data_IF_886940417141
#
_entry.id   IF_886940417141
#
_cell.length_a   1.000
_cell.length_b   1.000
_cell.length_c   1.000
_cell.angle_alpha   90.00
_cell.angle_beta   90.00
_cell.angle_gamma   90.00
#
_symmetry.space_group_name_H-M   'P 1'
#
loop_
_entity.id
_entity.type
_entity.pdbx_description
1 polymer ?
#
# COMPACT_ATOMS: atom_id res chain seq x y z
N UNK A 1 -15.13 -32.15 -1.40
CA UNK A 1 -14.76 -30.36 -2.27
C UNK A 1 -15.61 -30.84 -3.39
N UNK A 2 -16.57 -29.95 -3.72
CA UNK A 2 -16.85 -30.12 -4.72
C UNK A 2 -16.40 -29.37 -5.90
N UNK A 3 -15.78 -30.20 -6.97
CA UNK A 3 -14.80 -29.51 -7.80
C UNK A 3 -15.73 -28.62 -9.15
N UNK A 4 -17.00 -29.62 -9.23
CA UNK A 4 -18.17 -28.76 -10.35
C UNK A 4 -18.40 -27.58 -9.66
N UNK A 5 -19.03 -27.20 -8.30
CA UNK A 5 -19.02 -26.10 -8.30
C UNK A 5 -18.24 -25.10 -7.94
N UNK A 6 -16.79 -25.36 -7.83
CA UNK A 6 -15.14 -25.01 -8.18
C UNK A 6 -15.16 -24.51 -9.58
N UNK A 7 -15.68 -25.36 -10.14
CA UNK A 7 -15.21 -24.67 -11.64
C UNK A 7 -16.62 -23.81 -12.56
N UNK A 8 -17.79 -23.92 -11.74
CA UNK A 8 -19.05 -22.91 -12.42
C UNK A 8 -18.43 -21.74 -11.74
N UNK A 9 -17.80 -21.44 -10.22
CA UNK A 9 -17.63 -19.97 -9.47
C UNK A 9 -16.07 -19.51 -10.23
N UNK A 10 -15.66 -20.00 -10.58
CA UNK A 10 -14.02 -20.02 -11.41
C UNK A 10 -14.19 -18.25 -11.65
N UNK A 11 -15.62 -18.06 -12.98
CA UNK A 11 -15.35 -17.13 -13.66
C UNK A 11 -15.57 -15.80 -12.72
N UNK A 12 -16.62 -16.03 -12.00
CA UNK A 12 -17.00 -15.11 -10.85
C UNK A 12 -15.46 -14.66 -9.94
N UNK A 13 -15.16 -15.40 -9.42
CA UNK A 13 -13.44 -15.35 -9.04
C UNK A 13 -12.31 -14.78 -9.82
N UNK A 14 -12.22 -14.80 -11.14
CA UNK A 14 -11.56 -14.28 -11.91
C UNK A 14 -12.09 -12.58 -12.15
N UNK A 15 -13.23 -12.23 -12.22
CA UNK A 15 -13.42 -11.04 -12.11
C UNK A 15 -13.51 -10.16 -10.68
N UNK A 16 -13.82 -10.58 -9.89
CA UNK A 16 -13.22 -10.62 -8.43
C UNK A 16 -11.74 -10.24 -7.76
N UNK A 17 -11.13 -11.03 -8.56
CA UNK A 17 -9.79 -11.06 -8.46
C UNK A 17 -9.35 -9.55 -9.13
N UNK A 18 -10.07 -9.38 -10.67
CA UNK A 18 -9.33 -8.74 -11.50
C UNK A 18 -9.78 -6.92 -10.56
N UNK A 19 -11.33 -7.08 -10.29
CA UNK A 19 -11.39 -5.67 -9.80
C UNK A 19 -10.54 -5.66 -8.22
N UNK A 20 -9.87 -6.80 -7.02
CA UNK A 20 -9.28 -6.72 -6.34
C UNK A 20 -7.89 -5.90 -6.48
N UNK A 21 -7.51 -6.32 -7.64
CA UNK A 21 -5.98 -5.89 -8.32
C UNK A 21 -5.54 -4.80 -8.53
N UNK A 22 -7.08 -4.23 -8.87
CA UNK A 22 -7.61 -2.75 -9.75
C UNK A 22 -7.53 -1.80 -8.73
N UNK A 23 -7.92 -2.28 -7.86
CA UNK A 23 -8.19 -0.99 -6.45
C UNK A 23 -7.04 -0.97 -5.69
N UNK A 24 -6.29 -2.50 -5.78
CA UNK A 24 -5.03 -2.11 -4.64
C UNK A 24 -4.24 -1.63 -5.65
N UNK A 25 -3.70 -1.85 -6.84
CA UNK A 25 -2.74 -0.90 -7.40
C UNK A 25 -2.96 0.62 -7.77
N UNK A 26 -4.37 0.73 -7.65
CA UNK A 26 -4.13 2.95 -7.62
C UNK A 26 -4.50 2.79 -6.31
N UNK A 27 -4.99 2.58 -5.06
CA UNK A 27 -4.56 2.41 -4.29
C UNK A 27 -3.28 2.82 -3.41
N UNK A 28 -2.26 1.90 -3.88
CA UNK A 28 -0.78 1.54 -3.70
C UNK A 28 -0.07 2.52 -4.26
N UNK A 29 -0.12 2.86 -5.58
CA UNK A 29 0.31 4.04 -6.30
C UNK A 29 -0.18 5.22 -5.84
N UNK A 30 -1.46 5.96 -5.14
CA UNK A 30 -1.91 7.17 -4.35
C UNK A 30 -0.98 6.94 -2.84
N UNK A 31 -0.59 5.76 -2.76
CA UNK A 31 0.07 5.60 -1.31
C UNK A 31 1.62 5.86 -1.05
N UNK A 32 2.12 5.88 -2.11
CA UNK A 32 3.60 6.14 -2.60
C UNK A 32 3.66 7.71 -2.78
N UNK A 33 2.40 8.22 -3.08
CA UNK A 33 2.38 9.48 -4.09
C UNK A 33 2.45 10.26 -2.88
N UNK A 34 1.55 10.17 -1.77
CA UNK A 34 0.85 10.57 -0.36
C UNK A 34 2.11 10.43 0.35
N UNK A 35 2.85 9.17 0.46
CA UNK A 35 4.04 8.77 1.78
C UNK A 35 5.11 9.58 1.10
N UNK A 36 5.63 10.07 -0.09
CA UNK A 36 6.66 10.91 -0.99
C UNK A 36 6.28 12.17 -0.16
N UNK A 37 5.00 12.42 -0.59
CA UNK A 37 5.15 14.31 -0.07
C UNK A 37 5.06 14.15 1.55
N UNK A 38 4.85 13.51 1.83
CA UNK A 38 4.51 13.49 3.36
C UNK A 38 5.82 13.78 3.84
N UNK A 39 7.17 12.44 3.48
CA UNK A 39 8.55 12.52 3.91
C UNK A 39 9.24 13.97 3.91
N UNK A 40 8.72 14.18 2.32
CA UNK A 40 9.27 15.46 1.75
C UNK A 40 9.19 16.44 2.91
N UNK A 41 7.82 16.85 3.20
CA UNK A 41 7.59 18.20 4.06
C UNK A 41 8.02 17.87 5.85
N UNK A 42 8.12 16.57 6.35
CA UNK A 42 9.34 16.29 7.12
C UNK A 42 11.00 16.18 7.08
N UNK A 43 11.23 16.11 5.74
CA UNK A 43 12.54 15.82 5.51
C UNK A 43 13.27 17.37 5.67
N UNK A 44 12.49 18.48 4.69
CA UNK A 44 12.96 19.71 4.94
C UNK A 44 12.40 20.79 6.08
N UNK A 45 11.53 20.21 7.01
CA UNK A 45 11.25 20.81 8.19
C UNK A 45 9.91 21.74 7.77
N UNK A 46 9.21 21.78 6.91
CA UNK A 46 8.28 22.78 6.62
C UNK A 46 7.51 22.75 7.63
N UNK A 47 7.33 24.45 8.72
CA UNK A 47 6.85 24.79 9.59
C UNK A 47 5.12 24.28 9.65
N UNK A 48 4.28 24.28 10.52
CA UNK A 48 2.58 24.04 10.43
C UNK A 48 2.52 22.72 9.95
N UNK A 49 2.68 22.47 8.31
CA UNK A 49 2.66 21.18 7.59
C UNK A 49 3.31 20.25 7.84
N UNK A 50 4.29 19.96 8.64
CA UNK A 50 5.24 18.88 9.14
C UNK A 50 4.12 18.49 10.62
N UNK A 51 3.55 19.51 11.52
CA UNK A 51 2.62 18.94 12.64
C UNK A 51 1.71 18.37 12.26
N UNK A 52 0.71 18.81 10.93
CA UNK A 52 -0.57 18.26 9.96
C UNK A 52 0.38 16.40 9.57
N UNK A 53 1.09 16.50 9.40
CA UNK A 53 1.84 15.21 8.54
C UNK A 53 1.63 14.48 9.65
N UNK A 54 2.74 14.72 10.97
CA UNK A 54 3.22 13.85 11.64
C UNK A 54 1.66 13.67 12.52
N UNK A 55 0.43 14.38 12.30
CA UNK A 55 -1.09 14.04 13.12
C UNK A 55 -1.23 13.03 12.47
N UNK A 56 -1.52 13.24 11.18
CA UNK A 56 -1.92 11.98 10.14
C UNK A 56 -0.74 10.58 10.16
N UNK A 57 0.03 10.56 9.90
CA UNK A 57 0.62 9.42 9.98
C UNK A 57 0.47 8.86 11.58
N UNK A 58 0.40 9.45 12.44
CA UNK A 58 0.03 8.80 14.01
C UNK A 58 -1.41 8.33 13.40
N UNK A 59 -2.94 9.42 13.53
CA UNK A 59 -3.79 8.84 13.29
C UNK A 59 -4.41 7.71 12.28
N UNK A 60 -3.79 7.36 11.00
CA UNK A 60 -3.54 6.80 9.97
C UNK A 60 -3.33 5.43 10.74
N UNK A 61 -1.96 5.34 11.00
CA UNK A 61 -1.75 4.11 11.15
C UNK A 61 -2.12 3.47 12.54
N UNK A 62 -2.54 4.11 13.73
CA UNK A 62 -3.21 4.04 14.93
C UNK A 62 -4.53 3.45 14.60
N UNK A 63 -5.57 3.68 13.80
CA UNK A 63 -6.63 3.53 13.06
C UNK A 63 -6.54 2.14 11.76
N UNK A 64 -7.55 0.94 12.70
CA UNK A 64 -7.68 -0.31 11.26
C UNK A 64 -8.58 0.56 10.26
N UNK A 65 -7.48 0.11 8.72
CA UNK A 65 -8.76 0.28 7.71
C UNK A 65 -9.91 0.11 7.22
N UNK A 66 -10.22 -1.23 8.29
CA UNK A 66 -11.98 -1.36 8.30
C UNK A 66 -12.81 0.04 9.15
N UNK A 67 -12.06 0.60 9.62
CA UNK A 67 -12.66 1.48 10.71
C UNK A 67 -12.60 3.19 9.91
N UNK A 68 -11.93 3.29 9.32
CA UNK A 68 -11.62 4.26 8.61
C UNK A 68 -12.74 4.19 6.81
N UNK A 69 -12.60 3.05 6.40
CA UNK A 69 -13.73 2.48 5.51
C UNK A 69 -14.92 2.86 6.09
N UNK A 70 -15.47 2.36 6.94
CA UNK A 70 -16.55 2.54 8.01
C UNK A 70 -17.21 4.05 8.07
N UNK A 71 -15.82 5.24 8.51
CA UNK A 71 -16.26 6.33 8.16
C UNK A 71 -16.47 7.03 7.21
N UNK A 72 -15.30 6.32 6.10
CA UNK A 72 -16.15 7.43 4.68
C UNK A 72 -17.37 6.57 4.03
N UNK A 73 -17.54 5.67 4.05
CA UNK A 73 -18.80 5.04 3.54
C UNK A 73 -20.33 5.31 4.32
N UNK A 74 -20.21 4.84 5.38
CA UNK A 74 -21.13 5.13 6.64
C UNK A 74 -21.23 6.58 6.89
N UNK A 75 -20.34 7.20 7.84
CA UNK A 75 -20.05 8.43 8.52
C UNK A 75 -20.34 9.57 6.95
N UNK A 76 -19.52 10.12 6.00
CA UNK A 76 -19.48 10.82 5.40
C UNK A 76 -20.71 11.52 4.76
N UNK A 77 -21.44 10.39 4.47
CA UNK A 77 -23.08 10.41 4.06
C UNK A 77 -23.69 11.33 4.90
N UNK A 78 -23.53 11.21 6.58
CA UNK A 78 -24.05 12.23 7.28
C UNK A 78 -23.94 13.89 7.23
N UNK A 79 -22.84 14.02 6.61
CA UNK A 79 -22.64 15.23 6.46
C UNK A 79 -23.13 15.83 5.14
N UNK A 80 -23.32 14.94 4.02
CA UNK A 80 -23.66 15.80 3.04
C UNK A 80 -22.60 14.69 1.90
N UNK A 81 -21.55 14.32 2.20
CA UNK A 81 -20.47 13.70 1.31
C UNK A 81 -20.51 12.15 1.10
N UNK A 82 -21.09 11.77 0.12
CA UNK A 82 -21.39 10.53 -0.92
C UNK A 82 -19.90 10.22 -1.58
N UNK A 83 -19.39 9.14 -1.45
CA UNK A 83 -18.60 8.20 -2.29
C UNK A 83 -19.17 7.31 -2.14
N UNK A 84 -18.97 6.29 -3.56
CA UNK A 84 -18.72 5.39 -4.15
C UNK A 84 -18.07 4.27 -3.70
N UNK A 85 -18.78 2.61 -3.35
CA UNK A 85 -17.56 1.80 -2.52
C UNK A 85 -16.24 1.83 -3.30
N UNK A 86 -16.06 2.06 -4.46
CA UNK A 86 -14.93 2.47 -5.29
C UNK A 86 -13.48 3.38 -4.81
N UNK A 87 -14.42 4.59 -4.63
CA UNK A 87 -14.28 5.56 -4.03
C UNK A 87 -13.74 5.99 -2.44
N UNK A 88 -14.65 4.85 -1.74
CA UNK A 88 -13.83 4.39 -0.45
C UNK A 88 -12.87 3.57 -0.11
N UNK A 89 -12.72 2.31 -0.87
CA UNK A 89 -11.68 1.54 -0.98
C UNK A 89 -10.64 2.04 -2.02
N UNK A 90 -10.24 3.28 -2.85
CA UNK A 90 -9.02 3.47 -3.15
C UNK A 90 -8.85 4.61 -1.64
N UNK A 91 -9.49 5.66 -1.52
CA UNK A 91 -9.52 6.94 -0.47
C UNK A 91 -8.56 5.86 1.01
N UNK A 92 -9.17 4.76 1.35
CA UNK A 92 -8.80 4.53 2.81
C UNK A 92 -7.43 3.80 2.55
N UNK A 93 -7.39 3.13 1.23
CA UNK A 93 -5.86 2.49 1.05
C UNK A 93 -5.50 3.67 1.01
N UNK A 94 -5.22 4.57 0.22
CA UNK A 94 -4.45 5.56 -0.03
C UNK A 94 -3.90 6.43 1.54
N UNK A 95 -4.89 6.58 2.36
CA UNK A 95 -5.09 7.19 3.46
C UNK A 95 -4.01 6.20 4.44
N UNK A 96 -4.51 4.99 4.50
CA UNK A 96 -3.36 4.04 5.29
C UNK A 96 -2.02 3.96 4.65
N UNK A 97 -1.99 3.48 3.35
CA UNK A 97 -0.69 3.45 2.85
C UNK A 97 -0.15 4.55 2.89
N UNK A 98 -0.14 5.90 2.65
CA UNK A 98 0.17 6.68 2.67
C UNK A 98 1.43 7.10 3.98
N UNK A 99 0.66 6.68 5.10
CA UNK A 99 1.47 6.76 6.41
C UNK A 99 2.63 5.67 6.44
N UNK A 100 2.58 4.62 6.02
CA UNK A 100 3.50 3.83 6.02
C UNK A 100 4.43 3.99 5.03
N UNK A 101 4.16 4.17 3.82
CA UNK A 101 4.95 4.49 2.45
C UNK A 101 5.60 5.96 3.02
N UNK A 102 5.25 7.09 3.93
CA UNK A 102 6.03 8.07 4.37
C UNK A 102 6.74 7.40 5.37
N UNK A 103 7.14 6.69 6.16
CA UNK A 103 7.59 6.08 7.06
C UNK A 103 8.72 5.34 6.22
N UNK A 104 8.20 4.50 5.17
CA UNK A 104 9.07 3.73 4.55
C UNK A 104 10.13 4.53 3.94
N UNK A 105 10.01 5.85 3.47
CA UNK A 105 10.78 6.69 2.42
C UNK A 105 11.88 7.43 3.53
N UNK A 106 10.68 8.14 4.83
CA UNK A 106 11.79 8.57 6.05
C UNK A 106 13.02 7.63 6.20
N UNK A 107 12.88 6.29 6.79
CA UNK A 107 13.69 5.33 6.61
C UNK A 107 14.75 5.04 6.16
N UNK A 108 14.87 5.23 4.48
CA UNK A 108 15.36 5.48 3.30
C UNK A 108 16.25 6.43 3.73
N UNK A 109 15.88 7.94 4.04
CA UNK A 109 16.42 9.43 4.03
C UNK A 109 17.60 8.96 5.04
N UNK A 110 17.07 8.48 6.60
CA UNK A 110 18.14 9.17 7.42
C UNK A 110 18.86 6.97 7.59
N UNK A 111 19.19 6.57 6.61
CA UNK A 111 19.93 5.68 6.24
C UNK A 111 21.24 6.11 5.38
N UNK A 112 21.19 7.57 4.81
CA UNK A 112 21.87 8.20 4.51
C UNK A 112 23.11 8.41 5.07
N UNK A 113 24.28 7.90 5.20
CA UNK A 113 25.50 8.22 6.27
C UNK A 113 26.15 10.19 6.00
N UNK A 114 25.74 10.63 7.33
CA UNK A 114 25.94 12.18 7.28
C UNK A 114 27.45 12.30 6.93
N UNK A 115 28.16 11.15 6.58
CA UNK A 115 29.73 11.54 6.03
C UNK A 115 29.94 12.12 4.63
N UNK A 116 28.94 11.42 3.62
CA UNK A 116 28.47 11.60 2.60
C UNK A 116 28.24 13.30 2.28
N UNK A 117 26.93 14.02 2.99
CA UNK A 117 26.71 15.17 3.21
C UNK A 117 27.69 15.87 3.62
N UNK A 118 28.71 15.86 4.54
CA UNK A 118 29.46 16.85 4.75
C UNK A 118 30.70 16.49 3.80
N UNK A 119 31.00 15.73 3.19
CA UNK A 119 32.13 15.64 2.47
C UNK A 119 31.42 16.27 1.08
N UNK A 120 30.43 15.87 0.68
CA UNK A 120 29.83 16.59 -0.33
C UNK A 120 29.67 18.09 -0.89
N UNK A 121 29.54 18.34 1.02
CA UNK A 121 29.21 20.19 1.10
C UNK A 121 31.28 20.87 1.31
N UNK A 122 31.65 20.03 1.35
CA UNK A 122 33.41 19.91 1.92
C UNK A 122 33.68 20.46 0.41
N UNK A 123 33.39 19.66 -0.91
CA UNK A 123 33.66 20.35 -2.55
C UNK A 123 32.83 20.85 -2.97
N UNK A 124 32.40 21.94 -2.48
CA UNK A 124 31.20 22.92 -2.96
C UNK A 124 30.19 22.87 -3.28
N UNK A 125 29.53 21.56 -3.08
CA UNK A 125 28.48 21.04 -3.42
C UNK A 125 26.93 21.83 -2.75
N UNK A 126 26.37 22.36 -3.52
CA UNK A 126 25.08 23.74 -2.88
C UNK A 126 24.23 21.98 -2.38
N UNK A 127 23.20 22.96 -0.89
CA UNK A 127 22.10 21.74 -0.36
C UNK A 127 21.31 20.80 -1.49
N UNK A 128 21.01 21.80 -2.66
CA UNK A 128 20.35 21.69 -3.36
C UNK A 128 20.87 19.78 -4.45
N UNK A 129 21.97 20.41 -4.70
CA UNK A 129 22.71 19.15 -5.29
C UNK A 129 23.19 18.02 -4.62
N UNK A 130 23.40 18.43 -3.58
CA UNK A 130 23.74 17.12 -2.23
C UNK A 130 22.49 16.69 -1.90
N UNK A 131 21.21 17.22 -2.27
CA UNK A 131 19.49 16.02 -2.17
C UNK A 131 19.98 15.41 -3.45
N UNK A 132 19.92 16.12 -4.10
CA UNK A 132 19.14 15.81 -5.77
C UNK A 132 20.87 14.55 -6.15
N UNK A 133 21.63 14.75 -6.07
CA UNK A 133 22.86 13.80 -6.50
C UNK A 133 23.22 12.59 -5.89
N UNK A 134 23.15 12.82 -4.07
CA UNK A 134 23.65 11.96 -2.88
C UNK A 134 22.75 11.79 -1.95
N UNK A 135 21.80 12.53 -1.55
CA UNK A 135 20.63 11.57 -0.87
C UNK A 135 19.16 11.01 -1.31
N UNK A 136 18.86 11.51 -2.68
CA UNK A 136 17.46 11.45 -2.98
C UNK A 136 17.83 10.08 -3.52
N UNK A 137 18.82 9.62 -4.49
CA UNK A 137 18.77 8.03 -4.97
C UNK A 137 19.59 6.79 -3.82
N UNK A 138 19.83 7.38 -3.31
CA UNK A 138 20.66 6.51 -2.08
C UNK A 138 18.75 6.13 -0.90
N UNK A 139 18.23 7.05 -0.25
CA UNK A 139 16.95 7.53 0.09
C UNK A 139 15.72 6.35 -0.92
N UNK A 140 15.50 6.22 -2.35
CA UNK A 140 15.04 5.87 -3.07
C UNK A 140 15.55 4.28 -3.15
N UNK A 141 16.72 3.94 -2.88
CA UNK A 141 16.91 2.39 -3.20
C UNK A 141 16.81 1.91 -1.56
N UNK A 142 17.38 2.59 -0.06
CA UNK A 142 17.19 1.90 0.84
C UNK A 142 15.88 1.63 1.12
N UNK A 143 14.43 2.61 0.36
CA UNK A 143 13.38 2.05 0.91
C UNK A 143 12.51 1.34 0.43
N UNK A 144 13.14 0.74 -1.09
CA UNK A 144 12.75 -0.10 -1.84
C UNK A 144 12.16 -1.53 -1.08
N UNK A 145 13.03 -2.06 0.18
CA UNK A 145 12.54 -2.98 0.58
C UNK A 145 11.25 -2.71 1.17
N UNK A 146 11.08 -1.94 2.28
CA UNK A 146 9.92 -1.32 2.83
C UNK A 146 8.83 -1.14 2.21
N UNK A 147 9.19 -0.54 1.03
CA UNK A 147 8.01 -0.21 0.26
C UNK A 147 7.19 -1.58 -0.34
N UNK A 148 8.15 -3.08 -0.73
CA UNK A 148 7.82 -3.71 -1.13
C UNK A 148 6.89 -4.71 -0.51
N UNK A 149 7.29 -4.57 1.28
CA UNK A 149 6.89 -5.18 2.31
C UNK A 149 5.62 -4.18 2.47
N UNK A 150 5.29 -3.14 2.22
CA UNK A 150 3.97 -2.02 2.49
C UNK A 150 3.43 -2.48 1.29
N UNK A 151 3.71 -2.51 0.23
CA UNK A 151 2.83 -2.86 -1.33
C UNK A 151 1.80 -4.05 -0.87
N UNK A 152 2.77 -5.02 -0.35
CA UNK A 152 1.91 -6.77 -0.56
C UNK A 152 1.20 -6.34 1.08
N UNK A 153 1.51 -5.53 2.07
CA UNK A 153 0.67 -5.59 3.42
C UNK A 153 -0.50 -4.86 2.63
N UNK A 154 -0.57 -3.70 1.82
CA UNK A 154 -1.75 -3.00 1.51
C UNK A 154 -2.53 -3.93 0.22
N UNK A 155 -1.78 -4.92 -0.33
CA UNK A 155 -2.57 -5.93 -1.13
C UNK A 155 -3.90 -6.86 -0.21
N UNK A 156 -3.06 -7.18 0.70
CA UNK A 156 -3.92 -7.57 1.91
C UNK A 156 -4.94 -6.88 2.82
N UNK A 157 -4.76 -6.15 2.78
CA UNK A 157 -5.85 -4.87 3.37
C UNK A 157 -7.19 -4.81 2.56
N UNK A 158 -6.98 -5.31 0.82
CA UNK A 158 -8.23 -5.15 0.38
C UNK A 158 -8.72 -6.17 0.73
N UNK A 159 -8.51 -6.80 1.54
CA UNK A 159 -9.56 -8.29 2.22
C UNK A 159 -10.72 -7.76 3.07
N UNK A 160 -10.83 -6.22 3.74
CA UNK A 160 -11.84 -5.81 4.48
C UNK A 160 -12.80 -4.96 3.46
N UNK A 161 -12.69 -4.74 1.49
CA UNK A 161 -13.58 -3.74 1.05
C UNK A 161 -14.86 -4.47 0.96
N UNK A 162 -15.06 -5.56 1.01
CA UNK A 162 -16.34 -6.02 1.35
C UNK A 162 -17.29 -5.45 2.17
N UNK A 163 -16.65 -4.73 3.33
CA UNK A 163 -17.50 -4.41 4.44
C UNK A 163 -17.97 -2.78 3.79
N UNK A 164 -17.48 -2.57 2.71
CA UNK A 164 -18.17 -0.91 2.17
C UNK A 164 -18.85 -1.86 0.35
N UNK A 165 -19.57 -2.98 0.97
CA UNK A 165 -20.03 -3.34 -0.68
C UNK A 165 -19.25 -3.18 -1.79
N UNK A 166 -18.39 -3.69 -1.99
CA UNK A 166 -17.49 -3.80 -3.08
C UNK A 166 -17.51 -4.86 -3.49
N UNK A 167 -17.57 -5.64 -4.28
CA UNK A 167 -17.92 -7.06 -4.68
C UNK A 167 -16.21 -7.36 -5.26
N UNK A 168 -15.33 -7.24 -4.38
CA UNK A 168 -14.25 -7.95 -4.42
C UNK A 168 -13.89 -9.63 -3.68
N UNK A 169 -12.77 -10.15 -3.90
CA UNK A 169 -12.50 -11.50 -3.64
C UNK A 169 -13.63 -11.79 -2.69
N UNK A 170 -13.07 -11.42 -1.33
CA UNK A 170 -13.97 -11.53 0.01
C UNK A 170 -15.39 -11.58 -0.12
N UNK A 171 -16.37 -9.91 -0.70
CA UNK A 171 -17.34 -10.02 -0.71
C UNK A 171 -17.65 -11.50 -1.76
N UNK A 172 -17.59 -11.54 -2.78
CA UNK A 172 -17.82 -13.24 -3.26
C UNK A 172 -17.64 -13.90 -2.59
N UNK A 173 -16.98 -14.29 -2.19
CA UNK A 173 -16.56 -15.55 -1.03
C UNK A 173 -17.92 -15.93 0.01
N UNK A 174 -18.30 -14.70 0.61
CA UNK A 174 -19.38 -14.56 1.49
C UNK A 174 -20.14 -14.67 1.26
N UNK A 175 -20.46 -13.88 -0.32
CA UNK A 175 -21.99 -14.29 -0.92
C UNK A 175 -22.42 -15.40 -1.24
N UNK A 176 -21.14 -16.53 -1.88
CA UNK A 176 -21.33 -17.53 -2.10
C UNK A 176 -21.37 -18.75 -0.61
N UNK A 177 -20.43 -18.44 -0.22
CA UNK A 177 -20.89 -18.96 1.55
C UNK A 177 -22.47 -18.95 1.79
N UNK A 178 -22.79 -17.41 1.77
CA UNK A 178 -24.42 -17.21 2.68
C UNK A 178 -25.49 -18.06 1.25
N UNK A 179 -25.31 -18.18 -0.22
CA UNK A 179 -26.37 -18.67 -0.85
C UNK A 179 -26.55 -20.20 -0.96
N UNK A 180 -25.09 -20.95 -1.40
CA UNK A 180 -24.58 -22.36 -1.54
C UNK A 180 -24.54 -23.02 -0.45
N UNK A 181 -24.11 -22.58 0.69
CA UNK A 181 -23.63 -23.19 2.09
C UNK A 181 -21.72 -24.21 1.87
N UNK A 182 -21.57 -23.32 0.60
CA UNK A 182 -20.11 -24.24 0.38
C UNK A 182 -19.19 -23.55 0.94
N UNK A 183 -18.49 -23.58 2.18
CA UNK A 183 -17.82 -23.11 2.92
C UNK A 183 -16.37 -23.12 2.32
N UNK A 184 -16.19 -24.76 2.46
CA UNK A 184 -15.02 -25.34 2.22
C UNK A 184 -14.10 -25.07 0.81
N UNK A 185 -15.05 -24.79 -0.40
CA UNK A 185 -14.85 -24.71 -1.58
C UNK A 185 -14.56 -23.17 -1.61
N UNK A 186 -15.49 -22.46 -1.12
CA UNK A 186 -15.61 -20.72 -1.15
C UNK A 186 -14.69 -20.40 -0.56
N UNK A 187 -13.56 -20.96 0.66
CA UNK A 187 -12.34 -20.67 1.72
C UNK A 187 -10.99 -20.88 0.26
N UNK A 188 -11.45 -22.24 0.14
CA UNK A 188 -10.01 -22.28 -0.74
C UNK A 188 -10.02 -22.04 -1.76
N UNK A 189 -11.13 -21.82 -2.74
CA UNK A 189 -10.84 -20.58 -3.92
C UNK A 189 -10.26 -19.51 -3.59
N UNK A 190 -11.08 -18.84 -2.57
CA UNK A 190 -10.10 -17.75 -1.60
C UNK A 190 -8.54 -17.62 -1.48
N UNK A 191 -8.65 -18.90 -1.07
CA UNK A 191 -6.75 -19.26 -0.89
C UNK A 191 -5.91 -18.66 -2.38
N UNK A 192 -6.52 -19.81 -2.70
CA UNK A 192 -6.14 -19.62 -4.44
C UNK A 192 -5.55 -18.40 -4.87
N UNK A 193 -7.01 -17.83 -4.94
CA UNK A 193 -6.68 -16.48 -5.54
C UNK A 193 -6.17 -15.43 -5.00
N UNK A 194 -5.96 -15.59 -3.54
CA UNK A 194 -4.77 -14.48 -3.04
C UNK A 194 -3.27 -14.83 -3.37
N UNK A 195 -3.37 -16.22 -3.43
CA UNK A 195 -1.96 -16.88 -3.78
C UNK A 195 -1.27 -16.34 -5.07
N UNK A 196 -2.51 -16.79 -6.21
CA UNK A 196 -2.51 -16.45 -7.66
C UNK A 196 -2.00 -14.72 -7.44
N UNK A 197 -2.45 -13.82 -6.94
CA UNK A 197 -2.15 -12.47 -7.14
C UNK A 197 -1.00 -11.83 -6.38
N UNK A 198 -0.69 -12.48 -4.95
CA UNK A 198 0.42 -11.97 -4.04
C UNK A 198 1.83 -12.96 -4.24
N UNK A 199 2.05 -14.19 -4.50
CA UNK A 199 3.24 -14.97 -5.17
C UNK A 199 3.85 -14.12 -5.92
N UNK A 200 3.14 -14.07 -7.48
CA UNK A 200 3.97 -13.07 -8.72
C UNK A 200 4.79 -11.57 -7.78
N UNK A 201 3.74 -10.83 -7.06
CA UNK A 201 4.07 -9.84 -6.57
C UNK A 201 5.06 -10.17 -5.43
N UNK A 202 5.24 -10.86 -4.68
CA UNK A 202 6.15 -11.02 -3.78
C UNK A 202 7.06 -11.80 -5.10
N UNK A 203 7.50 -12.17 -5.58
CA UNK A 203 8.73 -12.75 -6.34
C UNK A 203 9.53 -11.63 -6.81
N UNK A 204 8.33 -10.72 -7.66
CA UNK A 204 8.91 -9.41 -8.17
C UNK A 204 9.49 -8.97 -7.19
N UNK A 205 8.89 -8.32 -5.79
CA UNK A 205 9.51 -7.29 -4.63
C UNK A 205 10.56 -8.02 -4.57
N UNK A 206 10.85 -9.37 -4.04
CA UNK A 206 12.42 -10.19 -3.91
C UNK A 206 13.41 -9.87 -4.77
N UNK A 207 13.00 -9.72 -6.40
CA UNK A 207 14.19 -9.78 -6.99
C UNK A 207 14.61 -8.55 -7.52
N UNK A 208 13.91 -7.39 -7.09
CA UNK A 208 14.04 -5.73 -6.87
C UNK A 208 15.08 -5.42 -5.94
N UNK A 209 14.50 -6.37 -4.70
CA UNK A 209 15.68 -6.32 -3.66
C UNK A 209 16.82 -6.13 -3.71
N UNK A 210 16.67 -7.70 -4.23
CA UNK A 210 17.99 -8.15 -4.43
C UNK A 210 19.30 -7.60 -5.40
N UNK A 211 18.33 -6.97 -6.47
CA UNK A 211 19.11 -6.15 -7.79
C UNK A 211 19.30 -4.80 -6.92
N UNK A 212 18.51 -4.18 -6.04
CA UNK A 212 19.11 -2.85 -5.72
C UNK A 212 20.45 -3.16 -4.30
N UNK A 213 20.16 -4.07 -3.33
CA UNK A 213 21.17 -4.34 -2.66
C UNK A 213 22.42 -4.69 -3.45
N UNK A 214 22.60 -5.65 -4.68
CA UNK A 214 23.87 -5.94 -5.64
C UNK A 214 24.77 -4.52 -6.04
N UNK A 215 23.22 -3.70 -6.29
CA UNK A 215 23.91 -2.40 -6.62
C UNK A 215 24.12 -1.57 -5.45
N UNK A 216 24.11 -1.25 -4.39
CA UNK A 216 24.90 -1.03 -3.66
C UNK A 216 25.98 -1.05 -2.71
N UNK A 217 25.55 -2.76 -2.18
CA UNK A 217 27.01 -3.55 -1.57
C UNK A 217 27.69 -4.41 -2.37
N UNK A 218 27.40 -4.46 -3.39
CA UNK A 218 28.59 -5.37 -4.82
C UNK A 218 28.36 -6.94 -4.19
N UNK A 219 27.66 -7.15 -3.17
CA UNK A 219 27.30 -8.82 -2.47
C UNK A 219 25.97 -9.37 -3.25
#
# INVERSE_FOLDING_TARGET
>A
MDFEFIREQTPLYVEAAKLTLHMAVIGVLLAIVVGLICSMIKYFRIPVLRQIVECYIELSRNTPLLIQLFFLYFGLPKIGIVLSSEQCAISGLAFLGGSYMAEAFRSGLDNVPPIQVESALSLGMSKSQVFTNIILPQAVSNSIPAFCANAIFLIKETSVFSAVALADLMFVTKDLIGIYYKTDEALFMLVIAYLIILLPISLICSFVERRVRYAEYGD
#
